data_IF_810036425794
#
_entry.id   IF_810036425794
#
_cell.length_a   1.000
_cell.length_b   1.000
_cell.length_c   1.000
_cell.angle_alpha   90.00
_cell.angle_beta   90.00
_cell.angle_gamma   90.00
#
_symmetry.space_group_name_H-M   'P 1'
#
loop_
_entity.id
_entity.type
_entity.pdbx_description
1 polymer ?
#
# COMPACT_ATOMS: atom_id res chain seq x y z
N UNK A 1 25.29 25.84 -41.34
CA UNK A 1 24.28 25.29 -41.28
C UNK A 1 24.60 24.74 -40.05
N UNK A 2 23.96 24.79 -38.97
CA UNK A 2 23.95 24.13 -37.57
C UNK A 2 23.05 22.45 -37.91
N UNK A 3 23.87 21.75 -37.72
CA UNK A 3 23.21 20.68 -37.35
C UNK A 3 22.37 20.59 -36.23
N UNK A 4 21.66 19.34 -36.58
CA UNK A 4 20.33 19.14 -35.59
C UNK A 4 20.60 17.56 -34.80
N UNK A 5 20.21 17.45 -33.54
CA UNK A 5 20.20 15.94 -33.55
C UNK A 5 18.69 15.37 -33.29
N UNK A 6 18.35 14.55 -34.32
CA UNK A 6 17.17 13.72 -34.35
C UNK A 6 16.85 12.34 -33.75
N UNK A 7 16.42 12.23 -33.37
CA UNK A 7 16.05 11.02 -32.54
C UNK A 7 15.14 10.07 -33.39
N UNK A 8 15.25 9.06 -33.70
CA UNK A 8 14.25 8.22 -34.36
C UNK A 8 13.67 6.76 -34.07
N UNK A 9 12.50 6.47 -34.23
CA UNK A 9 11.89 5.28 -34.18
C UNK A 9 11.89 4.36 -35.61
N UNK A 10 11.89 3.34 -35.96
CA UNK A 10 12.48 3.02 -37.12
C UNK A 10 12.53 1.70 -37.71
N UNK A 11 11.74 0.64 -37.99
CA UNK A 11 11.73 -1.12 -38.54
C UNK A 11 12.76 -1.31 -39.70
N UNK A 12 13.66 -2.43 -39.37
CA UNK A 12 14.30 -2.71 -40.48
C UNK A 12 14.04 -3.73 -41.29
N UNK A 13 14.76 -3.91 -42.51
CA UNK A 13 14.15 -5.41 -43.07
C UNK A 13 13.68 -6.47 -42.67
N UNK A 14 14.31 -6.67 -41.17
CA UNK A 14 14.14 -8.15 -40.75
C UNK A 14 12.82 -8.13 -39.61
N UNK A 15 11.93 -6.93 -39.37
CA UNK A 15 10.60 -6.68 -39.09
C UNK A 15 11.13 -6.07 -37.26
N UNK A 16 12.43 -5.91 -37.41
CA UNK A 16 13.05 -5.21 -35.78
C UNK A 16 12.74 -4.11 -35.76
N UNK A 17 12.40 -3.08 -34.11
CA UNK A 17 12.39 -2.06 -34.21
C UNK A 17 13.52 -1.59 -33.73
N UNK A 18 14.39 -0.48 -34.86
CA UNK A 18 15.45 0.30 -34.01
C UNK A 18 14.80 1.45 -33.53
N UNK A 19 15.84 2.21 -32.59
CA UNK A 19 15.56 3.57 -32.14
C UNK A 19 17.15 3.61 -31.97
N UNK A 20 17.34 5.25 -32.61
CA UNK A 20 18.91 5.45 -32.74
C UNK A 20 18.46 6.83 -32.61
N UNK A 21 19.65 8.21 -32.46
CA UNK A 21 19.80 9.02 -32.63
C UNK A 21 20.73 9.25 -34.03
N UNK A 22 21.04 10.55 -34.81
CA UNK A 22 21.41 10.97 -35.87
C UNK A 22 21.27 12.18 -36.21
N UNK A 23 22.57 13.00 -36.17
CA UNK A 23 22.60 14.53 -36.65
C UNK A 23 22.34 14.87 -37.73
N UNK A 24 21.29 15.57 -38.50
CA UNK A 24 21.23 16.06 -39.83
C UNK A 24 20.75 17.63 -39.56
N UNK A 25 20.54 17.99 -40.97
CA UNK A 25 19.83 19.29 -40.97
C UNK A 25 18.09 19.81 -41.47
N UNK A 26 18.04 18.65 -41.24
CA UNK A 26 16.27 18.46 -41.34
C UNK A 26 16.00 17.04 -41.64
N UNK A 27 14.61 17.18 -40.43
CA UNK A 27 13.61 15.80 -40.65
C UNK A 27 13.74 14.98 -42.10
N UNK A 28 13.74 15.53 -43.14
CA UNK A 28 13.55 14.92 -44.46
C UNK A 28 15.40 14.50 -44.63
N UNK A 29 16.10 14.84 -44.34
CA UNK A 29 17.46 14.29 -44.37
C UNK A 29 17.98 13.35 -43.87
N UNK A 30 17.30 13.04 -42.43
CA UNK A 30 17.22 12.21 -41.13
C UNK A 30 16.21 10.63 -42.25
N UNK A 31 15.08 10.97 -42.98
CA UNK A 31 14.27 9.97 -43.16
C UNK A 31 14.59 9.29 -44.66
N UNK A 32 15.60 10.37 -45.03
CA UNK A 32 16.44 9.82 -46.57
C UNK A 32 17.24 8.72 -45.94
N UNK A 33 18.42 9.18 -45.34
CA UNK A 33 19.16 8.42 -44.59
C UNK A 33 19.17 7.01 -44.17
N UNK A 34 17.81 6.95 -43.34
CA UNK A 34 17.48 6.09 -42.47
C UNK A 34 17.16 4.64 -43.95
N UNK A 35 16.25 5.33 -44.58
CA UNK A 35 15.96 4.76 -45.86
C UNK A 35 16.87 4.24 -46.44
N UNK A 36 18.28 4.71 -46.78
CA UNK A 36 19.45 4.44 -47.40
C UNK A 36 20.10 3.34 -47.20
N UNK A 37 19.91 3.12 -45.38
CA UNK A 37 19.84 2.03 -44.32
C UNK A 37 19.45 0.84 -44.31
N UNK A 38 18.28 0.83 -45.06
CA UNK A 38 17.35 0.09 -45.27
C UNK A 38 16.24 -0.43 -44.10
N UNK A 39 16.32 1.16 -43.08
CA UNK A 39 15.23 1.49 -42.09
C UNK A 39 14.05 2.69 -42.15
N UNK A 40 13.17 1.54 -41.93
CA UNK A 40 11.62 2.52 -42.82
C UNK A 40 11.30 3.30 -41.20
N UNK A 41 11.29 4.24 -41.10
CA UNK A 41 11.40 5.65 -40.57
C UNK A 41 9.80 5.14 -39.81
N UNK A 42 9.41 5.17 -38.29
CA UNK A 42 7.73 5.27 -38.39
C UNK A 42 8.02 6.40 -37.97
N UNK A 43 8.62 7.00 -36.75
CA UNK A 43 9.12 8.49 -36.11
C UNK A 43 10.27 8.99 -36.07
N UNK A 44 10.22 10.77 -36.35
CA UNK A 44 11.48 11.19 -36.26
C UNK A 44 11.55 12.80 -35.63
N UNK A 45 12.00 12.32 -34.61
CA UNK A 45 11.85 14.02 -33.73
C UNK A 45 12.88 14.45 -33.59
N UNK A 46 12.79 16.17 -33.20
CA UNK A 46 14.07 16.76 -32.85
C UNK A 46 14.58 16.35 -31.67
N UNK A 47 15.34 15.86 -31.38
CA UNK A 47 16.28 15.53 -30.43
C UNK A 47 16.58 16.69 -29.24
N UNK A 48 15.89 17.02 -28.61
CA UNK A 48 15.32 18.26 -27.42
C UNK A 48 14.26 19.41 -27.17
N UNK A 49 13.32 18.92 -27.93
CA UNK A 49 11.77 19.42 -27.25
C UNK A 49 10.58 18.80 -27.17
N UNK A 50 11.08 17.29 -26.91
CA UNK A 50 9.81 16.36 -26.23
C UNK A 50 9.76 16.47 -24.61
N UNK A 51 8.82 17.23 -24.04
CA UNK A 51 8.23 16.98 -22.61
C UNK A 51 7.57 15.62 -22.08
N UNK A 52 8.03 14.22 -23.27
CA UNK A 52 7.70 13.04 -22.84
C UNK A 52 9.46 12.77 -22.66
N UNK A 53 9.92 13.44 -21.82
CA UNK A 53 11.13 12.30 -20.93
C UNK A 53 10.50 11.70 -20.03
N UNK A 54 10.48 10.70 -20.39
CA UNK A 54 10.59 9.29 -19.07
C UNK A 54 11.25 9.63 -18.34
N UNK A 55 11.05 10.40 -17.33
CA UNK A 55 11.94 10.14 -16.22
C UNK A 55 12.12 9.56 -14.97
N UNK A 56 12.45 7.93 -15.82
CA UNK A 56 13.08 6.81 -15.08
C UNK A 56 14.00 7.53 -14.01
N UNK A 57 13.44 8.08 -13.01
CA UNK A 57 14.14 8.35 -11.71
C UNK A 57 14.90 6.70 -11.10
N UNK A 58 15.87 6.54 -10.94
CA UNK A 58 16.40 5.24 -10.90
C UNK A 58 16.01 5.02 -9.07
N UNK A 59 14.91 4.47 -9.02
CA UNK A 59 14.73 4.06 -7.57
C UNK A 59 13.22 4.50 -7.29
N UNK A 60 12.69 5.12 -8.21
CA UNK A 60 11.23 5.89 -7.92
C UNK A 60 10.15 4.82 -9.07
N UNK A 61 10.43 3.92 -10.03
CA UNK A 61 9.69 2.93 -10.92
C UNK A 61 9.46 1.98 -9.55
N UNK A 62 8.14 2.39 -8.81
CA UNK A 62 7.44 0.69 -8.41
C UNK A 62 7.28 0.17 -8.92
N UNK A 63 8.30 -0.97 -9.45
CA UNK A 63 8.74 -2.23 -9.94
C UNK A 63 7.82 -3.62 -9.43
N UNK A 64 7.34 -3.36 -8.23
CA UNK A 64 6.60 -4.53 -7.59
C UNK A 64 5.60 -3.97 -7.53
N UNK A 65 4.53 -5.17 -7.59
CA UNK A 65 2.83 -5.04 -7.96
C UNK A 65 2.21 -4.32 -7.02
N UNK A 66 1.38 -4.06 -7.20
CA UNK A 66 0.40 -3.52 -5.56
C UNK A 66 -0.62 -4.94 -5.77
N UNK A 67 -1.30 -5.02 -4.85
CA UNK A 67 -2.21 -5.52 -4.32
C UNK A 67 -3.75 -6.02 -5.21
N UNK A 68 -3.79 -4.83 -6.02
CA UNK A 68 -4.78 -4.73 -7.17
C UNK A 68 -4.06 -5.45 -8.58
N UNK A 69 -2.86 -5.52 -9.13
CA UNK A 69 -2.62 -5.72 -9.92
C UNK A 69 -2.36 -7.64 -9.47
N UNK A 70 -2.53 -7.56 -8.43
CA UNK A 70 -2.27 -9.20 -7.96
C UNK A 70 -3.70 -9.92 -8.39
N UNK A 71 -4.38 -8.91 -7.94
CA UNK A 71 -5.90 -9.42 -8.13
C UNK A 71 -6.46 -9.86 -9.32
N UNK A 72 -6.43 -8.69 -10.09
CA UNK A 72 -6.40 -8.20 -11.61
C UNK A 72 -6.05 -9.80 -12.55
N UNK A 73 -4.44 -10.03 -11.95
CA UNK A 73 -3.76 -11.15 -12.46
C UNK A 73 -4.42 -12.88 -11.99
N UNK A 74 -5.28 -13.02 -10.80
CA UNK A 74 -5.56 -13.62 -9.80
C UNK A 74 -6.88 -14.38 -10.88
N UNK A 75 -8.14 -13.29 -10.82
CA UNK A 75 -9.30 -13.62 -11.10
C UNK A 75 -9.10 -13.74 -12.75
N UNK A 76 -7.88 -13.08 -13.45
CA UNK A 76 -8.18 -13.49 -14.95
C UNK A 76 -7.14 -14.81 -15.27
N UNK A 77 -6.31 -15.19 -14.16
CA UNK A 77 -6.04 -16.35 -14.22
C UNK A 77 -6.89 -17.64 -14.02
N UNK A 78 -7.91 -17.63 -12.74
CA UNK A 78 -8.68 -18.68 -12.26
C UNK A 78 -9.97 -18.26 -13.62
N UNK A 79 -10.42 -17.24 -14.16
CA UNK A 79 -11.14 -17.58 -15.07
C UNK A 79 -10.62 -18.33 -16.30
N UNK A 80 -9.17 -18.31 -16.92
CA UNK A 80 -8.84 -19.04 -18.09
C UNK A 80 -8.72 -20.26 -17.60
N UNK A 81 -8.07 -20.59 -16.41
CA UNK A 81 -7.97 -22.00 -16.13
C UNK A 81 -9.76 -23.19 -16.24
N UNK A 82 -10.54 -22.43 -15.13
CA UNK A 82 -11.59 -22.76 -15.09
C UNK A 82 -12.84 -22.58 -16.89
N UNK A 83 -12.05 -22.10 -17.82
CA UNK A 83 -12.31 -22.77 -18.83
C UNK A 83 -11.92 -23.04 -19.91
N UNK A 84 -11.07 -23.68 -19.04
CA UNK A 84 -10.10 -25.04 -20.06
C UNK A 84 -9.02 -24.83 -20.83
N UNK A 85 -8.49 -23.34 -20.73
CA UNK A 85 -7.71 -22.81 -21.12
C UNK A 85 -6.32 -23.45 -20.52
N UNK A 86 -5.10 -24.05 -20.95
CA UNK A 86 -3.97 -24.45 -20.49
C UNK A 86 -3.19 -23.72 -19.77
N UNK A 87 -2.38 -24.37 -18.65
CA UNK A 87 -1.84 -22.96 -17.63
C UNK A 87 -0.51 -22.02 -17.98
N UNK A 88 -0.20 -22.89 -19.39
CA UNK A 88 1.42 -22.41 -20.30
C UNK A 88 0.28 -21.30 -20.65
N UNK A 89 -0.57 -21.24 -21.39
CA UNK A 89 -1.26 -20.68 -22.48
C UNK A 89 -1.87 -19.36 -21.23
N UNK A 90 -2.20 -19.57 -20.32
CA UNK A 90 -3.13 -18.59 -19.76
C UNK A 90 -1.84 -17.37 -19.26
N UNK A 91 -0.29 -18.07 -18.31
CA UNK A 91 0.33 -16.95 -17.98
C UNK A 91 1.24 -16.76 -19.52
N UNK A 92 1.12 -16.89 -20.06
CA UNK A 92 1.86 -16.19 -21.41
C UNK A 92 0.94 -15.23 -21.45
N UNK A 93 -0.13 -14.94 -21.89
CA UNK A 93 -1.18 -14.13 -22.19
C UNK A 93 -1.27 -13.30 -21.23
N UNK A 94 -1.30 -13.42 -19.63
CA UNK A 94 -1.36 -12.72 -18.16
C UNK A 94 0.41 -11.80 -18.45
N UNK A 95 1.21 -12.57 -18.69
CA UNK A 95 2.40 -12.01 -18.79
C UNK A 95 2.62 -10.60 -19.97
N UNK A 96 2.45 -11.02 -20.99
CA UNK A 96 1.58 -10.32 -22.25
C UNK A 96 1.55 -9.09 -21.43
N UNK A 97 -0.05 -9.09 -20.94
CA UNK A 97 -0.93 -8.14 -20.34
C UNK A 97 -0.31 -7.52 -19.38
N UNK A 98 0.50 -8.01 -18.75
CA UNK A 98 1.07 -7.19 -17.21
C UNK A 98 1.71 -5.96 -17.36
N UNK A 99 1.11 -5.12 -16.97
CA UNK A 99 1.55 -3.23 -17.21
C UNK A 99 2.81 -3.13 -16.56
N UNK A 100 2.56 -3.82 -14.92
CA UNK A 100 3.62 -3.64 -13.85
C UNK A 100 5.02 -4.68 -14.32
N UNK A 101 6.16 -4.29 -14.47
CA UNK A 101 7.41 -4.46 -15.17
C UNK A 101 7.62 -5.66 -14.21
N UNK A 102 7.61 -5.27 -12.56
CA UNK A 102 8.01 -6.40 -11.64
C UNK A 102 6.97 -7.94 -11.89
N UNK A 103 5.97 -7.80 -12.19
CA UNK A 103 4.72 -8.48 -11.94
C UNK A 103 4.73 -9.62 -13.81
N UNK A 104 5.37 -8.74 -14.96
CA UNK A 104 5.32 -9.38 -16.06
C UNK A 104 6.58 -9.72 -16.07
N UNK A 105 7.61 -9.46 -15.54
CA UNK A 105 9.16 -10.14 -15.08
C UNK A 105 8.84 -11.76 -14.10
N UNK A 106 7.80 -11.53 -13.54
CA UNK A 106 7.21 -12.42 -12.73
C UNK A 106 6.80 -13.90 -13.08
N UNK A 107 5.59 -13.21 -14.04
CA UNK A 107 4.66 -14.02 -14.74
C UNK A 107 5.26 -14.96 -15.59
N UNK A 108 6.15 -13.98 -16.22
CA UNK A 108 7.02 -14.86 -17.79
C UNK A 108 8.24 -15.52 -16.39
N UNK A 109 8.64 -15.46 -15.55
CA UNK A 109 9.66 -16.37 -15.06
C UNK A 109 9.03 -18.09 -14.41
N UNK A 110 7.54 -17.53 -14.12
CA UNK A 110 6.87 -18.58 -14.28
C UNK A 110 6.29 -19.48 -15.33
N UNK A 111 6.04 -19.08 -16.30
CA UNK A 111 5.97 -19.26 -17.77
C UNK A 111 6.87 -20.44 -17.65
N UNK A 112 8.08 -19.87 -18.08
CA UNK A 112 9.63 -20.51 -18.40
C UNK A 112 9.68 -21.62 -17.67
N UNK A 113 9.65 -21.82 -16.47
CA UNK A 113 9.57 -22.72 -15.09
C UNK A 113 8.74 -24.30 -15.60
N UNK A 114 7.12 -23.37 -15.83
CA UNK A 114 6.14 -24.62 -15.75
C UNK A 114 6.07 -25.20 -17.60
N UNK A 115 6.67 -24.45 -18.19
CA UNK A 115 7.24 -25.16 -19.74
C UNK A 115 8.47 -25.80 -19.33
N UNK A 116 9.36 -25.88 -18.64
CA UNK A 116 10.43 -26.73 -18.18
C UNK A 116 10.14 -27.86 -17.60
N UNK A 117 8.70 -28.19 -16.93
CA UNK A 117 8.07 -28.95 -16.41
C UNK A 117 7.90 -28.57 -14.44
N UNK A 118 8.29 -27.73 -14.49
CA UNK A 118 8.48 -27.59 -12.82
C UNK A 118 6.47 -27.24 -12.57
N UNK A 119 6.05 -27.75 -11.02
CA UNK A 119 5.14 -27.27 -10.56
C UNK A 119 4.99 -25.78 -10.26
N UNK A 120 3.79 -25.43 -11.26
CA UNK A 120 3.14 -24.15 -10.88
C UNK A 120 3.27 -23.64 -9.16
N UNK A 121 2.84 -24.38 -8.32
CA UNK A 121 3.57 -24.06 -6.78
C UNK A 121 5.12 -23.52 -6.82
N UNK A 122 5.29 -24.29 -7.28
CA UNK A 122 7.34 -24.16 -7.07
C UNK A 122 7.83 -23.05 -8.14
N UNK A 123 7.23 -23.23 -9.09
CA UNK A 123 7.74 -21.88 -9.38
C UNK A 123 7.13 -20.38 -9.37
N UNK A 124 5.78 -20.33 -8.70
CA UNK A 124 5.41 -19.14 -7.84
C UNK A 124 6.02 -18.77 -6.63
N UNK A 125 6.80 -19.99 -5.60
CA UNK A 125 7.13 -19.52 -4.59
C UNK A 125 8.86 -19.32 -4.77
N UNK A 126 9.18 -19.54 -6.16
CA UNK A 126 10.73 -19.10 -6.15
C UNK A 126 10.60 -17.92 -6.46
N UNK A 127 9.60 -16.85 -6.78
CA UNK A 127 8.72 -15.24 -6.65
C UNK A 127 8.45 -15.12 -5.42
N UNK A 128 8.70 -15.18 -3.94
CA UNK A 128 7.75 -14.90 -3.19
C UNK A 128 8.13 -13.34 -2.98
N UNK A 129 8.95 -12.69 -3.69
CA UNK A 129 9.06 -11.00 -3.53
C UNK A 129 7.50 -10.92 -4.11
N UNK A 130 6.93 -11.31 -4.91
CA UNK A 130 5.85 -11.04 -5.67
C UNK A 130 4.30 -11.79 -5.22
N UNK A 131 4.89 -13.21 -5.20
CA UNK A 131 3.38 -13.67 -5.03
C UNK A 131 3.27 -14.59 -3.43
N UNK A 132 2.40 -14.04 -2.58
CA UNK A 132 2.09 -13.88 -1.05
C UNK A 132 2.30 -15.91 -1.11
N UNK A 133 2.47 -15.77 0.44
CA UNK A 133 2.90 -17.44 0.70
C UNK A 133 1.58 -18.19 0.68
N UNK A 134 0.27 -17.35 0.78
CA UNK A 134 -0.92 -17.81 0.25
C UNK A 134 -1.25 -18.72 -0.78
N UNK A 135 -0.87 -17.76 -1.39
CA UNK A 135 -1.30 -18.11 -3.36
C UNK A 135 -0.72 -19.19 -3.57
N UNK A 136 0.98 -19.46 -3.38
CA UNK A 136 1.65 -21.19 -3.91
C UNK A 136 1.47 -22.17 -2.78
N UNK A 137 0.91 -21.51 -1.86
CA UNK A 137 0.21 -22.90 -1.06
C UNK A 137 -1.02 -23.27 -1.21
N UNK A 138 -1.70 -22.94 -1.27
CA UNK A 138 -3.19 -23.01 -1.81
C UNK A 138 -3.04 -23.37 -3.22
N UNK A 139 -2.00 -23.08 -4.50
CA UNK A 139 -1.90 -23.73 -5.91
C UNK A 139 -1.55 -25.38 -5.76
N UNK A 140 -0.69 -25.08 -4.56
CA UNK A 140 0.06 -26.49 -4.17
C UNK A 140 -0.93 -27.25 -3.54
N UNK A 141 -1.81 -27.04 -2.90
CA UNK A 141 -3.00 -28.17 -2.48
C UNK A 141 -3.55 -28.34 -3.99
N UNK A 142 -4.43 -27.48 -4.31
CA UNK A 142 -4.67 -27.84 -6.18
C UNK A 142 -4.01 -28.37 -7.30
N UNK A 143 -3.07 -28.43 -7.14
CA UNK A 143 -2.03 -29.26 -8.00
C UNK A 143 -2.07 -30.88 -7.60
N UNK A 144 -2.16 -30.85 -6.28
CA UNK A 144 -1.85 -32.16 -5.35
C UNK A 144 -3.21 -32.75 -5.86
N UNK A 145 -4.41 -31.97 -5.22
CA UNK A 145 -5.82 -32.62 -5.22
C UNK A 145 -6.10 -32.59 -6.95
N UNK A 146 -5.80 -32.31 -7.93
CA UNK A 146 -6.05 -31.87 -8.85
C UNK A 146 -7.67 -31.35 -9.20
N UNK A 147 -7.64 -30.35 -7.94
CA UNK A 147 -8.43 -29.19 -8.42
C UNK A 147 -8.33 -27.76 -8.12
N UNK A 148 -7.04 -27.42 -9.37
CA UNK A 148 -6.28 -26.04 -9.38
C UNK A 148 -7.44 -25.31 -9.31
N UNK A 149 -8.56 -25.28 -10.49
CA UNK A 149 -9.32 -24.39 -10.78
C UNK A 149 -9.87 -23.87 -9.95
N UNK A 150 -10.60 -24.63 -8.77
CA UNK A 150 -10.87 -24.03 -7.63
C UNK A 150 -10.06 -23.72 -6.74
N UNK A 151 -9.02 -23.98 -6.76
CA UNK A 151 -7.91 -23.21 -5.53
C UNK A 151 -7.59 -21.97 -6.18
N UNK A 152 -7.38 -21.37 -7.58
CA UNK A 152 -7.23 -20.29 -8.47
C UNK A 152 -8.30 -19.22 -8.08
N UNK A 153 -9.39 -20.11 -7.74
CA UNK A 153 -11.15 -19.03 -7.89
C UNK A 153 -10.95 -18.38 -6.49
N UNK A 154 -10.51 -19.24 -5.64
CA UNK A 154 -10.32 -19.57 -4.01
C UNK A 154 -9.17 -18.25 -3.77
N UNK A 155 -8.11 -18.40 -4.35
CA UNK A 155 -7.26 -17.17 -4.69
C UNK A 155 -7.96 -15.72 -4.58
N UNK A 156 -8.50 -16.17 -5.72
CA UNK A 156 -8.87 -14.21 -6.71
C UNK A 156 -9.68 -13.70 -5.54
N UNK A 157 -10.64 -15.08 -4.96
CA UNK A 157 -11.96 -14.40 -3.66
C UNK A 157 -11.42 -13.75 -2.51
N UNK A 158 -10.01 -14.38 -2.39
CA UNK A 158 -9.26 -13.91 -0.86
C UNK A 158 -8.74 -12.41 -1.84
N UNK A 159 -7.86 -12.11 -2.32
CA UNK A 159 -7.58 -11.10 -2.87
C UNK A 159 -8.12 -10.39 -2.86
N UNK A 160 -9.49 -10.19 -3.59
CA UNK A 160 -10.54 -9.75 -3.79
C UNK A 160 -10.89 -8.46 -2.34
N UNK A 161 -11.28 -9.70 -1.71
CA UNK A 161 -11.98 -9.17 -0.13
C UNK A 161 -10.59 -8.12 0.65
N UNK A 162 -9.58 -9.06 0.47
CA UNK A 162 -8.35 -8.53 1.14
C UNK A 162 -8.43 -7.03 0.56
N UNK A 163 -8.36 -6.90 -0.64
CA UNK A 163 -8.16 -5.26 -1.39
C UNK A 163 -9.44 -4.52 -0.91
N UNK A 164 -10.91 -5.47 -1.46
CA UNK A 164 -12.13 -4.46 -0.71
C UNK A 164 -12.07 -3.61 0.65
N UNK A 165 -11.29 -4.32 1.79
CA UNK A 165 -11.11 -3.85 3.13
C UNK A 165 -9.90 -3.08 2.79
N UNK A 166 -8.73 -3.25 2.59
CA UNK A 166 -7.73 -2.44 2.32
C UNK A 166 -8.53 -0.86 1.95
N UNK A 167 -9.61 -1.28 0.60
CA UNK A 167 -9.73 0.06 -0.04
C UNK A 167 -10.81 1.10 0.67
N UNK A 168 -11.48 0.14 1.55
CA UNK A 168 -12.31 0.75 2.57
C UNK A 168 -11.73 1.25 3.90
N UNK A 169 -10.85 1.28 4.41
CA UNK A 169 -9.53 1.85 5.43
C UNK A 169 -9.32 2.70 4.55
N UNK A 170 -8.54 2.68 3.80
CA UNK A 170 -7.83 4.16 3.06
C UNK A 170 -8.65 4.98 2.77
N UNK A 171 -10.05 4.30 2.07
CA UNK A 171 -11.03 5.92 1.21
C UNK A 171 -11.43 6.44 2.45
N UNK A 172 -11.76 5.86 3.96
CA UNK A 172 -12.21 6.37 4.58
C UNK A 172 -11.49 7.66 5.55
N UNK A 173 -9.67 7.19 5.40
CA UNK A 173 -8.99 8.15 5.71
C UNK A 173 -8.48 9.12 4.86
N UNK A 174 -9.28 9.17 3.23
CA UNK A 174 -8.82 10.09 2.19
C UNK A 174 -9.08 11.38 2.89
N UNK A 175 -10.51 11.41 3.20
CA UNK A 175 -11.26 13.03 3.61
C UNK A 175 -10.43 13.82 4.89
N UNK A 176 -10.05 12.69 5.93
CA UNK A 176 -9.38 13.96 6.52
C UNK A 176 -8.05 14.08 6.13
N UNK A 177 -7.60 13.36 5.41
CA UNK A 177 -5.67 13.26 4.73
C UNK A 177 -5.93 15.08 4.18
N UNK A 178 -7.26 14.96 3.19
CA UNK A 178 -7.10 16.42 2.52
C UNK A 178 -7.69 17.34 3.12
N UNK A 179 -8.65 17.30 4.37
CA UNK A 179 -8.72 18.35 5.28
C UNK A 179 -7.63 19.09 5.72
N UNK A 180 -6.40 17.84 6.33
CA UNK A 180 -5.04 18.12 7.49
C UNK A 180 -4.63 19.27 5.85
N UNK A 181 -4.13 17.69 4.94
CA UNK A 181 -3.31 19.26 3.47
C UNK A 181 -4.14 20.63 3.04
N UNK A 182 -5.27 20.73 3.31
CA UNK A 182 -5.53 22.26 3.22
C UNK A 182 -5.22 22.94 4.22
N UNK A 183 -5.15 22.03 5.57
CA UNK A 183 -5.11 23.33 6.84
C UNK A 183 -3.67 23.21 7.05
N UNK A 184 -2.97 22.90 6.23
CA UNK A 184 -1.07 22.88 6.40
C UNK A 184 -1.24 24.13 5.12
N UNK A 185 -1.91 23.77 4.00
CA UNK A 185 -1.43 25.15 2.83
C UNK A 185 -1.95 26.11 3.97
N UNK A 186 -3.35 26.39 4.29
CA UNK A 186 -3.60 27.77 4.78
C UNK A 186 -3.02 28.34 5.65
N UNK A 187 -2.11 27.40 6.92
CA UNK A 187 -0.92 28.27 7.97
C UNK A 187 -0.15 28.23 7.34
N UNK A 188 0.49 27.70 6.38
CA UNK A 188 1.79 28.52 5.43
C UNK A 188 1.94 29.09 4.75
N UNK A 189 0.63 29.78 3.91
CA UNK A 189 0.18 30.93 3.31
C UNK A 189 0.07 32.20 4.46
N UNK A 190 -0.99 31.76 5.38
CA UNK A 190 -1.02 33.01 6.33
C UNK A 190 0.49 33.56 7.08
N UNK A 191 1.43 32.26 7.54
CA UNK A 191 2.36 32.82 7.75
C UNK A 191 3.47 33.22 7.23
N UNK A 192 3.69 32.89 5.31
CA UNK A 192 4.77 33.43 4.40
C UNK A 192 3.99 34.65 4.18
N UNK A 193 2.89 35.30 4.12
CA UNK A 193 2.47 36.56 3.51
C UNK A 193 1.69 37.24 4.09
N UNK A 194 0.91 36.58 5.41
CA UNK A 194 -0.05 37.57 5.88
C UNK A 194 0.62 37.97 7.18
N UNK A 195 1.05 37.35 7.88
CA UNK A 195 2.21 37.19 9.52
C UNK A 195 3.18 38.80 8.83
N UNK A 196 4.06 38.33 7.64
CA UNK A 196 4.83 39.53 7.39
C UNK A 196 4.58 41.03 6.72
N UNK A 197 3.14 41.14 6.49
CA UNK A 197 2.93 42.46 6.17
C UNK A 197 2.27 43.13 7.42
N UNK A 198 1.95 42.18 8.45
CA UNK A 198 1.71 42.90 9.86
C UNK A 198 2.60 43.59 10.64
N UNK A 199 3.98 42.27 10.46
CA UNK A 199 4.95 42.89 10.95
C UNK A 199 5.64 43.50 10.54
N UNK A 200 5.34 44.37 9.33
CA UNK A 200 6.39 45.57 8.70
C UNK A 200 5.42 46.92 8.91
N UNK A 201 3.92 46.41 9.24
CA UNK A 201 3.19 47.62 9.46
C UNK A 201 3.24 48.11 10.98
N UNK A 202 3.64 46.66 12.02
CA UNK A 202 3.96 47.07 13.67
C UNK A 202 5.29 47.86 13.79
N UNK A 203 6.45 47.37 13.11
CA UNK A 203 7.72 47.84 12.88
C UNK A 203 7.50 49.70 12.78
N UNK A 204 6.66 50.14 11.76
CA UNK A 204 6.02 51.47 11.39
C UNK A 204 6.00 51.77 12.37
N UNK A 205 5.01 51.38 13.28
CA UNK A 205 4.38 52.28 14.12
C UNK A 205 4.93 52.35 15.53
N UNK A 206 6.38 51.90 15.24
CA UNK A 206 7.15 52.00 16.54
C UNK A 206 6.70 51.07 17.70
N UNK A 207 5.92 50.19 17.57
CA UNK A 207 5.09 48.96 18.82
C UNK A 207 5.82 47.93 18.97
N UNK A 208 5.55 47.34 20.18
CA UNK A 208 6.04 46.39 20.85
C UNK A 208 5.40 44.96 20.31
N UNK A 209 5.72 44.03 19.79
CA UNK A 209 4.79 43.05 19.59
C UNK A 209 4.18 42.12 20.66
N UNK A 210 3.19 41.84 21.29
CA UNK A 210 2.55 41.29 22.02
C UNK A 210 2.84 39.41 21.77
N UNK A 211 3.13 38.69 22.98
CA UNK A 211 3.75 37.51 23.11
C UNK A 211 3.39 36.05 22.15
N UNK A 212 1.95 36.16 21.86
CA UNK A 212 1.78 35.43 20.96
C UNK A 212 1.68 35.58 19.36
N UNK A 213 2.04 37.01 18.94
CA UNK A 213 2.08 37.77 18.14
C UNK A 213 4.05 36.98 17.49
N UNK A 214 4.68 37.49 18.71
CA UNK A 214 6.49 37.14 18.26
C UNK A 214 6.27 35.90 17.65
N UNK A 215 5.54 34.99 18.71
CA UNK A 215 5.35 33.57 18.58
C UNK A 215 5.00 33.30 16.98
N UNK A 216 3.97 33.91 16.44
CA UNK A 216 4.12 33.93 14.80
C UNK A 216 4.77 34.61 13.94
N UNK A 217 5.74 35.51 14.60
CA UNK A 217 6.66 36.39 13.37
C UNK A 217 7.80 35.38 13.24
N UNK A 218 8.13 34.66 14.51
CA UNK A 218 9.37 33.65 14.49
C UNK A 218 9.20 32.20 13.99
N UNK A 219 8.23 31.72 14.03
CA UNK A 219 7.62 30.55 12.76
C UNK A 219 8.17 30.98 11.31
N UNK A 220 6.53 32.29 11.29
CA UNK A 220 7.58 32.90 9.73
C UNK A 220 8.54 32.87 9.39
N UNK A 221 9.95 33.50 10.41
CA UNK A 221 10.83 34.02 9.62
C UNK A 221 11.33 32.67 9.31
N UNK A 222 11.37 31.38 10.58
CA UNK A 222 11.98 30.48 10.35
C UNK A 222 11.51 29.24 9.47
N UNK A 223 10.31 29.62 8.81
CA UNK A 223 9.23 28.68 8.13
C UNK A 223 10.76 27.66 6.98
N UNK A 224 11.33 28.62 6.40
CA UNK A 224 12.14 27.87 5.67
C UNK A 224 13.02 27.45 6.19
N UNK A 225 13.64 27.46 7.72
CA UNK A 225 14.44 25.99 8.07
C UNK A 225 13.19 24.88 8.93
N UNK A 226 12.29 25.48 8.95
CA UNK A 226 11.25 24.07 9.63
C UNK A 226 11.04 23.35 9.04
N UNK A 227 10.53 23.74 8.12
CA UNK A 227 9.83 22.76 6.38
C UNK A 227 10.98 21.35 6.24
N UNK A 228 12.32 22.00 5.58
CA UNK A 228 12.86 21.03 5.51
C UNK A 228 13.40 20.02 6.96
N UNK A 229 13.84 20.68 7.61
CA UNK A 229 14.20 20.22 9.36
C UNK A 229 12.91 19.17 9.35
N UNK A 230 11.76 19.58 9.35
CA UNK A 230 10.51 18.68 9.21
C UNK A 230 10.55 17.23 8.57
N UNK A 231 11.07 17.82 7.09
CA UNK A 231 10.73 16.49 6.25
C UNK A 231 11.59 16.01 6.59
N UNK A 232 13.08 16.38 6.48
CA UNK A 232 14.23 15.66 7.15
C UNK A 232 13.89 14.33 8.40
N UNK A 233 13.32 15.31 9.53
CA UNK A 233 13.16 14.59 10.45
C UNK A 233 12.20 13.03 10.46
N UNK A 234 10.96 13.65 9.41
CA UNK A 234 10.47 12.34 8.91
C UNK A 234 10.55 10.95 8.19
N UNK A 235 11.59 11.50 7.21
CA UNK A 235 12.53 10.50 6.41
C UNK A 235 13.27 9.88 7.48
N UNK A 236 14.37 10.44 8.19
CA UNK A 236 15.46 10.02 9.25
C UNK A 236 14.61 9.25 10.19
N UNK A 237 13.54 9.67 10.41
CA UNK A 237 12.45 8.85 11.49
C UNK A 237 11.83 7.67 10.75
N UNK A 238 11.71 7.68 9.43
CA UNK A 238 11.06 6.52 8.73
C UNK A 238 12.19 5.54 8.64
N UNK A 239 13.06 6.13 8.41
CA UNK A 239 14.52 5.13 7.92
C UNK A 239 14.41 4.34 9.22
N UNK A 240 14.66 5.54 10.41
CA UNK A 240 15.39 4.36 11.56
C UNK A 240 14.23 3.65 12.27
N UNK A 241 12.83 3.90 12.09
CA UNK A 241 11.87 3.16 12.23
C UNK A 241 11.65 1.64 11.29
N UNK A 242 11.85 2.04 10.70
CA UNK A 242 12.23 0.48 9.22
C UNK A 242 13.25 -0.31 9.95
N UNK A 243 14.38 0.15 10.64
CA UNK A 243 15.90 -0.54 11.10
C UNK A 243 15.35 -1.26 11.95
N UNK A 244 15.05 -0.11 12.92
CA UNK A 244 14.22 -1.04 14.23
C UNK A 244 13.40 -2.12 14.40
N UNK A 245 11.99 -1.86 13.12
CA UNK A 245 11.35 -2.60 12.32
C UNK A 245 11.79 -4.63 12.42
N UNK A 246 13.18 -4.46 12.38
CA UNK A 246 13.93 -5.84 12.26
C UNK A 246 14.21 -6.61 12.96
N UNK A 247 14.15 -6.11 14.43
CA UNK A 247 14.18 -6.49 15.51
C UNK A 247 13.39 -7.66 16.02
N UNK A 248 13.20 -8.61 16.12
CA UNK A 248 11.49 -9.40 16.64
C UNK A 248 11.53 -9.13 17.39
N UNK A 249 12.20 -8.83 18.78
CA UNK A 249 11.57 -8.33 19.96
C UNK A 249 10.87 -7.03 20.06
N UNK A 250 11.83 -5.82 19.26
CA UNK A 250 10.90 -4.59 18.40
C UNK A 250 9.74 -4.61 18.25
N UNK A 251 9.38 -5.59 17.37
CA UNK A 251 8.61 -5.15 16.15
C UNK A 251 7.05 -6.07 17.29
N UNK A 252 7.56 -7.30 17.72
CA UNK A 252 6.35 -7.10 18.66
C UNK A 252 5.74 -6.35 19.91
N UNK A 253 6.81 -5.13 20.66
CA UNK A 253 6.49 -4.73 21.21
C UNK A 253 5.67 -3.46 20.46
N UNK A 254 6.01 -3.38 19.14
CA UNK A 254 5.33 -1.98 18.49
C UNK A 254 3.80 -2.35 18.46
N UNK A 255 3.86 -3.91 17.66
CA UNK A 255 2.78 -4.17 17.42
C UNK A 255 1.41 -4.29 18.85
N UNK A 256 2.19 -5.20 19.86
CA UNK A 256 1.41 -5.05 20.91
C UNK A 256 0.65 -3.76 21.30
N UNK A 257 1.82 -2.36 21.05
CA UNK A 257 1.11 -1.13 21.55
C UNK A 257 0.18 -0.70 20.56
N UNK A 258 0.49 -1.36 19.36
CA UNK A 258 -0.76 -0.57 18.52
C UNK A 258 -1.65 -1.33 19.04
N UNK A 259 -1.85 -2.36 18.88
CA UNK A 259 -3.42 -2.93 19.41
C UNK A 259 -3.97 -2.12 20.58
N UNK A 260 -3.25 -2.01 21.31
CA UNK A 260 -3.64 -0.89 22.76
C UNK A 260 -4.25 0.44 22.49
N UNK A 261 -3.61 0.58 21.33
CA UNK A 261 -4.26 2.28 20.86
C UNK A 261 -5.40 2.13 21.00
N UNK A 262 -6.09 3.47 21.93
CA UNK A 262 -7.74 3.24 21.92
C UNK A 262 -8.62 3.68 20.01
N UNK A 263 -9.24 3.17 19.42
CA UNK A 263 -9.92 3.54 18.49
C UNK A 263 -8.67 2.77 17.37
N UNK A 264 -7.92 2.72 17.05
CA UNK A 264 -7.12 2.54 15.86
C UNK A 264 -6.62 1.01 16.05
N UNK A 265 -6.40 0.45 17.26
CA UNK A 265 -6.32 -0.70 18.35
C UNK A 265 -7.20 -1.66 17.88
N UNK A 266 -8.27 -1.61 18.21
CA UNK A 266 -9.89 -2.03 17.37
C UNK A 266 -9.76 -2.69 16.40
N UNK A 267 -9.82 -1.54 15.25
CA UNK A 267 -9.36 -1.55 13.70
C UNK A 267 -8.26 -3.03 13.56
N UNK A 268 -7.18 -2.25 13.92
CA UNK A 268 -6.30 -3.28 13.48
C UNK A 268 -6.62 -4.93 14.23
N UNK A 269 -6.90 -5.32 15.59
CA UNK A 269 -7.47 -6.23 15.34
C UNK A 269 -8.89 -6.96 15.19
N UNK A 270 -9.80 -6.19 14.49
CA UNK A 270 -10.65 -6.64 13.78
C UNK A 270 -10.50 -6.94 12.30
N UNK A 271 -9.19 -6.49 11.92
CA UNK A 271 -8.45 -6.22 10.57
C UNK A 271 -7.71 -7.75 10.91
N UNK A 272 -7.18 -8.08 11.96
CA UNK A 272 -6.44 -8.96 11.94
C UNK A 272 -6.96 -10.10 12.10
N UNK A 273 -8.34 -10.26 12.90
CA UNK A 273 -9.36 -11.38 13.07
C UNK A 273 -10.08 -11.84 11.63
N UNK A 274 -10.08 -10.37 10.77
CA UNK A 274 -10.73 -11.17 9.53
C UNK A 274 -10.12 -11.78 8.81
N UNK A 275 -8.86 -11.45 8.62
CA UNK A 275 -7.45 -12.22 7.61
C UNK A 275 -7.64 -13.26 8.46
N UNK A 276 -7.38 -13.72 9.35
CA UNK A 276 -6.71 -14.83 10.09
C UNK A 276 -7.87 -15.70 10.06
N UNK A 277 -9.14 -15.30 9.87
CA UNK A 277 -10.53 -16.50 9.89
C UNK A 277 -10.88 -16.56 8.21
N UNK A 278 -10.36 -15.64 7.82
CA UNK A 278 -10.74 -16.03 6.00
C UNK A 278 -9.70 -16.74 5.36
N UNK A 279 -8.49 -16.08 5.99
CA UNK A 279 -7.07 -17.45 5.19
C UNK A 279 -7.42 -18.82 6.09
N UNK A 280 -7.19 -18.89 7.21
CA UNK A 280 -7.49 -20.67 7.95
C UNK A 280 -8.51 -21.14 7.40
N UNK A 281 -9.74 -20.59 7.40
CA UNK A 281 -11.21 -21.17 6.65
C UNK A 281 -10.71 -21.64 5.36
N UNK A 282 -9.87 -20.83 4.70
CA UNK A 282 -9.93 -21.57 3.14
C UNK A 282 -8.76 -22.22 2.94
N UNK A 283 -7.42 -22.21 3.53
CA UNK A 283 -6.50 -23.06 3.36
C UNK A 283 -7.20 -24.67 3.52
N UNK A 284 -7.68 -24.86 5.10
CA UNK A 284 -8.28 -25.68 5.47
C UNK A 284 -9.63 -26.46 4.50
N UNK A 285 -10.47 -26.02 4.12
CA UNK A 285 -11.17 -25.81 2.61
C UNK A 285 -10.56 -26.09 2.09
N UNK A 286 -9.26 -25.78 1.57
CA UNK A 286 -8.85 -26.33 0.79
C UNK A 286 -7.69 -27.97 0.99
N UNK A 287 -8.08 -28.27 1.45
CA UNK A 287 -7.13 -29.36 2.06
C UNK A 287 -5.79 -28.92 2.66
N UNK A 288 -5.48 -28.24 3.32
CA UNK A 288 -4.27 -27.95 3.51
C UNK A 288 -4.08 -28.11 5.16
N UNK A 289 -3.12 -28.92 4.96
CA UNK A 289 -2.97 -29.75 6.29
C UNK A 289 -2.93 -28.67 7.44
N UNK A 290 -3.34 -28.30 8.48
CA UNK A 290 -3.97 -27.62 9.39
C UNK A 290 -2.30 -26.62 9.93
N UNK A 291 -1.17 -27.79 10.76
CA UNK A 291 -0.44 -27.09 10.85
C UNK A 291 0.23 -26.31 9.74
N UNK A 292 0.31 -26.90 8.27
CA UNK A 292 0.47 -25.85 7.32
C UNK A 292 -0.15 -24.76 7.28
N UNK A 293 -1.35 -24.99 7.10
CA UNK A 293 -2.26 -23.64 7.37
C UNK A 293 -2.10 -22.83 8.50
N UNK A 294 -1.84 -23.10 10.08
CA UNK A 294 -1.42 -22.06 10.32
C UNK A 294 0.14 -21.42 10.47
N UNK A 295 1.06 -21.85 9.83
CA UNK A 295 2.47 -21.68 9.79
C UNK A 295 1.95 -20.13 8.68
N UNK A 296 1.46 -20.74 7.29
CA UNK A 296 1.40 -19.65 6.57
C UNK A 296 0.07 -18.35 6.62
N UNK A 297 -0.42 -18.55 7.76
CA UNK A 297 -1.75 -17.97 7.97
C UNK A 297 -0.89 -16.96 9.05
N UNK A 298 -0.06 -17.85 10.30
CA UNK A 298 1.14 -16.56 10.96
C UNK A 298 2.24 -15.83 10.00
N UNK A 299 2.44 -15.88 9.11
CA UNK A 299 3.03 -15.54 7.84
C UNK A 299 2.21 -14.10 7.61
N UNK A 300 0.68 -14.34 7.25
CA UNK A 300 0.18 -13.38 6.72
C UNK A 300 -0.58 -12.07 7.30
N UNK A 301 -1.11 -13.02 8.79
CA UNK A 301 -1.81 -11.75 9.60
C UNK A 301 -0.91 -10.77 9.36
N UNK A 302 -0.35 -9.83 9.32
CA UNK A 302 0.51 -8.39 9.91
C UNK A 302 0.88 -8.22 10.79
N UNK A 303 0.73 -9.40 11.52
CA UNK A 303 0.64 -8.63 13.31
C UNK A 303 1.57 -9.61 13.79
N UNK A 304 2.35 -9.47 14.44
CA UNK A 304 3.70 -10.21 15.22
C UNK A 304 2.96 -10.35 16.33
N UNK A 305 2.22 -10.02 17.50
CA UNK A 305 1.72 -10.38 18.25
C UNK A 305 0.43 -11.64 18.08
N UNK A 306 -0.03 -11.67 16.90
CA UNK A 306 -1.26 -12.54 16.54
C UNK A 306 -0.52 -13.80 15.88
N UNK A 307 0.73 -13.94 15.22
CA UNK A 307 1.46 -14.97 15.04
C UNK A 307 2.27 -15.56 15.90
N UNK A 308 2.34 -15.05 17.20
CA UNK A 308 3.02 -15.64 18.51
C UNK A 308 2.18 -16.61 18.80
N UNK A 309 0.97 -15.97 19.24
CA UNK A 309 -0.22 -16.82 19.28
C UNK A 309 -0.52 -17.93 18.77
N UNK A 310 -0.66 -17.74 17.55
CA UNK A 310 -0.64 -19.07 16.52
C UNK A 310 0.16 -19.66 16.26
N UNK A 311 1.64 -19.43 16.73
CA UNK A 311 2.58 -20.13 17.55
C UNK A 311 2.62 -21.31 18.39
N UNK A 312 1.69 -20.39 19.31
CA UNK A 312 1.60 -21.73 20.57
C UNK A 312 0.21 -22.05 20.09
N UNK A 313 -0.73 -22.05 19.12
CA UNK A 313 -1.82 -22.86 18.63
C UNK A 313 -0.89 -23.99 18.45
N UNK A 314 -0.03 -23.72 17.12
CA UNK A 314 0.78 -24.92 16.37
C UNK A 314 0.82 -26.47 17.19
N UNK A 315 2.23 -25.01 18.71
CA UNK A 315 2.42 -26.66 19.38
C UNK A 315 1.16 -27.08 20.38
N UNK A 316 0.09 -26.59 20.70
CA UNK A 316 -0.86 -27.55 21.29
C UNK A 316 -1.73 -28.48 20.06
N UNK A 317 -1.65 -28.19 18.86
CA UNK A 317 -2.15 -28.84 18.19
C UNK A 317 -1.53 -30.19 17.87
N UNK A 318 0.06 -29.85 17.85
CA UNK A 318 1.05 -31.17 17.37
C UNK A 318 0.96 -31.94 18.76
N UNK A 319 0.88 -31.12 19.73
CA UNK A 319 0.33 -32.29 21.18
C UNK A 319 -1.10 -32.31 21.40
N UNK A 320 -2.10 -32.96 20.02
CA UNK A 320 -3.29 -33.37 19.97
C UNK A 320 -4.38 -32.16 21.19
N UNK A 321 -4.06 -31.22 21.60
CA UNK A 321 -4.93 -30.09 22.12
C UNK A 321 -5.77 -29.44 21.11
N UNK A 322 -6.58 -29.03 21.31
CA UNK A 322 -8.06 -28.57 20.46
C UNK A 322 -6.79 -26.94 20.23
N UNK A 323 -7.42 -26.41 18.92
CA UNK A 323 -6.99 -24.78 18.46
C UNK A 323 -7.67 -23.65 19.11
N UNK A 324 -8.99 -23.56 19.84
CA UNK A 324 -9.62 -23.04 20.71
C UNK A 324 -8.80 -22.84 22.10
N UNK A 325 -8.22 -23.66 22.60
CA UNK A 325 -7.73 -23.62 23.64
C UNK A 325 -6.61 -21.72 24.18
N UNK A 326 -5.67 -22.14 22.98
CA UNK A 326 -4.34 -21.61 23.63
C UNK A 326 -5.32 -19.74 22.60
N UNK A 327 -5.92 -19.83 21.64
CA UNK A 327 -6.69 -18.27 21.34
C UNK A 327 -7.54 -18.40 22.73
N UNK A 328 -8.45 -18.85 23.37
CA UNK A 328 -9.03 -18.63 24.72
C UNK A 328 -8.44 -18.39 25.70
N UNK A 329 -7.07 -18.82 25.72
CA UNK A 329 -6.25 -17.74 26.81
C UNK A 329 -6.00 -16.55 26.75
N UNK A 330 -5.82 -16.07 25.72
CA UNK A 330 -5.44 -14.88 24.79
C UNK A 330 -6.49 -13.76 24.35
N UNK A 331 -7.64 -13.57 25.21
CA UNK A 331 -9.05 -12.81 24.76
C UNK A 331 -8.72 -11.64 24.90
N UNK A 332 -7.23 -10.61 24.99
CA UNK A 332 -7.00 -9.54 24.02
C UNK A 332 -6.89 -9.50 22.78
N UNK A 333 -6.46 -10.64 22.23
CA UNK A 333 -6.26 -10.84 21.05
C UNK A 333 -7.16 -11.43 19.89
N UNK A 334 -7.33 -12.83 20.67
CA UNK A 334 -8.59 -13.09 19.76
C UNK A 334 -9.98 -12.94 20.79
N UNK A 335 -10.68 -12.33 20.25
CA UNK A 335 -12.04 -12.16 21.55
C UNK A 335 -12.86 -13.73 21.37
N UNK A 336 -13.71 -13.32 22.35
CA UNK A 336 -14.50 -14.78 22.68
C UNK A 336 -15.01 -15.53 21.42
N UNK A 337 -15.82 -14.66 20.62
CA UNK A 337 -16.51 -15.26 19.69
C UNK A 337 -15.48 -16.03 18.92
N UNK A 338 -14.45 -15.56 18.66
CA UNK A 338 -13.50 -16.23 17.33
C UNK A 338 -13.17 -17.91 17.87
N UNK A 339 -13.25 -17.87 19.04
CA UNK A 339 -12.47 -19.24 20.14
C UNK A 339 -13.45 -20.00 20.22
N UNK A 340 -14.80 -19.64 20.39
CA UNK A 340 -16.06 -20.06 20.81
C UNK A 340 -16.54 -20.78 19.49
N UNK A 341 -16.67 -19.86 18.74
CA UNK A 341 -16.66 -20.50 16.86
C UNK A 341 -16.35 -21.53 16.45
N UNK A 342 -14.94 -21.52 16.85
CA UNK A 342 -13.50 -22.37 16.53
C UNK A 342 -14.16 -23.49 16.83
N UNK A 343 -14.30 -23.60 18.27
CA UNK A 343 -14.44 -24.51 19.40
C UNK A 343 -15.43 -25.17 18.71
N UNK A 344 -16.82 -24.69 18.27
CA UNK A 344 -17.87 -25.48 17.59
C UNK A 344 -17.14 -26.11 16.76
N UNK A 345 -16.89 -25.22 15.83
CA UNK A 345 -16.60 -26.33 14.24
C UNK A 345 -15.79 -27.33 14.97
N UNK A 346 -14.07 -27.31 15.84
CA UNK A 346 -13.72 -28.36 16.25
C UNK A 346 -14.82 -29.44 16.38
N UNK A 347 -15.77 -28.96 17.34
CA UNK A 347 -15.99 -30.18 17.86
C UNK A 347 -17.69 -30.64 16.57
N UNK A 348 -17.84 -30.34 15.59
CA UNK A 348 -18.79 -30.38 14.33
C UNK A 348 -17.99 -30.86 13.89
N UNK A 349 -16.54 -30.53 13.33
CA UNK A 349 -15.97 -31.17 12.29
C UNK A 349 -16.00 -29.94 11.04
N UNK A 350 -16.81 -28.60 11.29
CA UNK A 350 -17.07 -27.63 10.41
C UNK A 350 -16.49 -26.60 10.27
N UNK A 351 -15.18 -26.59 10.71
CA UNK A 351 -13.67 -25.20 11.07
C UNK A 351 -14.45 -24.51 10.30
N UNK A 352 -13.72 -24.95 9.12
CA UNK A 352 -13.95 -24.19 7.19
C UNK A 352 -15.35 -23.10 7.57
N UNK A 353 -16.26 -23.73 7.22
CA UNK A 353 -17.71 -22.73 7.73
C UNK A 353 -17.56 -21.91 8.51
N UNK A 354 -16.86 -22.36 10.38
CA UNK A 354 -17.34 -21.42 11.20
C UNK A 354 -16.52 -20.74 11.20
N UNK A 355 -15.31 -20.30 10.41
CA UNK A 355 -14.04 -19.39 10.33
C UNK A 355 -14.85 -19.01 8.84
N UNK A 356 -14.90 -18.75 7.66
CA UNK A 356 -15.92 -18.58 7.35
C UNK A 356 -16.80 -17.24 7.66
N UNK A 357 -17.82 -17.89 8.61
CA UNK A 357 -18.66 -16.89 9.21
C UNK A 357 -17.96 -15.66 10.00
N UNK A 358 -16.77 -15.90 10.94
CA UNK A 358 -16.04 -15.40 11.86
C UNK A 358 -15.50 -14.22 10.39
N UNK A 359 -15.03 -14.43 9.39
CA UNK A 359 -14.40 -13.66 8.84
C UNK A 359 -15.82 -12.70 7.92
N UNK A 360 -16.79 -13.43 7.61
CA UNK A 360 -17.95 -12.15 6.98
C UNK A 360 -18.41 -11.19 8.17
N UNK A 361 -18.55 -12.00 9.32
CA UNK A 361 -19.06 -10.78 10.70
C UNK A 361 -17.64 -9.16 11.12
N UNK A 362 -16.50 -10.05 11.07
CA UNK A 362 -14.79 -9.20 11.12
C UNK A 362 -15.36 -7.83 9.88
N UNK A 363 -15.38 -8.49 8.76
CA UNK A 363 -15.52 -7.35 7.73
C UNK A 363 -16.46 -6.36 8.04
N UNK A 364 -17.54 -7.15 8.32
CA UNK A 364 -18.69 -6.15 8.72
C UNK A 364 -18.62 -5.22 10.12
N UNK A 365 -17.70 -5.97 10.97
CA UNK A 365 -17.44 -4.82 11.72
C UNK A 365 -15.98 -3.86 11.73
N UNK A 366 -15.34 -4.05 10.83
CA UNK A 366 -14.19 -3.49 10.23
C UNK A 366 -14.76 -2.30 9.47
N UNK A 367 -15.74 -2.53 8.69
CA UNK A 367 -16.87 -1.34 7.75
C UNK A 367 -17.47 -0.48 9.11
N UNK A 368 -18.08 -1.24 9.56
CA UNK A 368 -18.74 -0.35 10.90
C UNK A 368 -17.33 0.63 11.51
N UNK A 369 -16.57 0.00 11.83
CA UNK A 369 -15.67 0.47 12.70
C UNK A 369 -14.94 1.73 12.08
N UNK A 370 -14.56 1.49 11.03
CA UNK A 370 -14.19 2.58 9.77
C UNK A 370 -15.07 3.67 9.37
N UNK A 371 -16.39 3.40 9.10
CA UNK A 371 -17.28 4.63 9.03
C UNK A 371 -17.48 5.46 10.36
N UNK A 372 -17.21 4.48 11.58
CA UNK A 372 -17.72 5.39 13.23
C UNK A 372 -16.36 6.80 13.18
N UNK A 373 -15.13 5.98 12.89
CA UNK A 373 -13.86 5.87 12.57
C UNK A 373 -13.65 7.58 11.68
N UNK A 374 -14.31 7.30 10.66
CA UNK A 374 -14.45 8.70 10.10
C UNK A 374 -15.40 10.09 10.61
N UNK A 375 -16.29 9.41 10.67
CA UNK A 375 -17.64 10.22 11.14
C UNK A 375 -17.09 11.17 12.53
N UNK A 376 -16.20 10.34 13.59
CA UNK A 376 -15.66 11.20 14.84
C UNK A 376 -13.86 11.86 14.68
N UNK A 377 -13.59 11.73 13.70
CA UNK A 377 -12.60 12.34 13.09
C UNK A 377 -13.21 13.91 12.43
N UNK A 378 -14.27 14.02 11.66
CA UNK A 378 -14.97 14.99 11.11
C UNK A 378 -14.71 16.11 12.48
N UNK A 379 -15.66 16.26 13.58
CA UNK A 379 -15.80 17.27 14.17
C UNK A 379 -14.71 17.48 15.06
N UNK A 380 -13.51 16.88 14.66
CA UNK A 380 -12.20 16.92 15.98
C UNK A 380 -11.06 17.63 14.61
N UNK A 381 -11.38 17.64 13.26
CA UNK A 381 -10.73 18.42 12.10
C UNK A 381 -11.35 19.89 12.23
N UNK A 382 -12.78 20.11 12.20
CA UNK A 382 -13.32 21.05 12.73
C UNK A 382 -13.11 21.94 14.00
N UNK A 383 -12.87 21.49 14.92
CA UNK A 383 -12.56 22.02 16.19
C UNK A 383 -11.08 21.93 16.12
N UNK A 384 -9.92 21.63 15.53
CA UNK A 384 -9.06 22.06 15.65
C UNK A 384 -8.29 23.13 14.39
N UNK A 385 -8.56 22.90 13.62
CA UNK A 385 -8.82 24.03 12.24
C UNK A 385 -9.05 25.23 12.57
N UNK A 386 -10.74 25.25 13.31
CA UNK A 386 -11.19 26.71 14.52
C UNK A 386 -10.57 27.16 15.65
N UNK A 387 -9.77 26.35 16.11
CA UNK A 387 -8.57 26.57 16.86
C UNK A 387 -7.21 27.25 16.68
N UNK A 388 -6.77 26.52 15.64
CA UNK A 388 -5.64 27.22 14.88
C UNK A 388 -5.89 28.50 14.06
N UNK A 389 -6.56 28.34 13.48
CA UNK A 389 -7.10 29.95 12.49
C UNK A 389 -7.59 30.63 13.33
N UNK A 390 -8.51 30.63 14.62
CA UNK A 390 -8.62 31.59 15.68
C UNK A 390 -7.62 31.82 16.59
N UNK A 391 -6.49 31.11 16.82
CA UNK A 391 -5.57 31.57 17.38
C UNK A 391 -4.81 32.28 16.86
N UNK A 392 -4.70 31.95 15.26
CA UNK A 392 -3.96 32.65 14.71
C UNK A 392 -4.08 34.19 14.33
N UNK A 393 -5.46 34.18 14.13
CA UNK A 393 -6.26 35.50 13.95
C UNK A 393 -6.48 36.30 15.45
N UNK A 394 -6.24 35.78 16.59
CA UNK A 394 -6.22 36.74 17.54
C UNK A 394 -4.92 36.88 17.71
N UNK A 395 -4.12 36.24 17.58
CA UNK A 395 -2.22 36.43 17.60
C UNK A 395 -2.48 37.78 16.45
N UNK A 396 -2.96 37.94 15.51
CA UNK A 396 -2.74 39.05 14.59
C UNK A 396 -3.44 40.30 14.99
N UNK A 397 -4.41 40.14 15.87
CA UNK A 397 -5.05 41.80 16.02
C UNK A 397 -5.07 42.05 17.12
N UNK A 398 -4.04 41.34 18.37
CA UNK A 398 -3.79 41.35 19.48
C UNK A 398 -2.79 43.15 19.55
N UNK A 399 -1.97 42.93 18.61
CA UNK A 399 -1.16 44.44 18.34
C UNK A 399 -2.12 45.47 18.00
N UNK A 400 -3.25 45.42 17.66
CA UNK A 400 -3.90 46.32 17.39
C UNK A 400 -4.33 46.97 18.03
N UNK A 401 -4.77 46.18 19.35
CA UNK A 401 -5.67 46.67 20.54
C UNK A 401 -4.16 47.26 21.70
N UNK A 402 -3.00 46.86 21.36
CA UNK A 402 -1.97 47.70 22.21
C UNK A 402 -1.73 48.76 22.04
N UNK A 403 -1.58 49.16 20.63
CA UNK A 403 -1.59 50.20 19.89
C UNK A 403 -2.51 51.58 20.56
N UNK A 404 -3.89 51.12 20.57
CA UNK A 404 -5.09 52.06 21.56
C UNK A 404 -4.48 52.29 22.75
N UNK A 405 -4.27 51.17 23.37
CA UNK A 405 -3.77 51.70 24.58
C UNK A 405 -2.82 52.35 25.15
N UNK A 406 -1.94 52.60 23.96
CA UNK A 406 -0.02 53.59 24.15
C UNK A 406 -0.97 54.95 23.46
N UNK A 407 -2.06 55.31 22.79
CA UNK A 407 -2.05 56.44 22.80
C UNK A 407 -2.91 56.95 23.15
N UNK A 408 -3.50 56.34 24.23
CA UNK A 408 -3.88 57.11 25.85
C UNK A 408 -3.18 57.40 26.88
#
# INVERSE_FOLDING_TARGET
MASQKFSYEGVNLEGASIRGTIEADSRETVAARLTDQGIVPLNVEEAGRGFNREITIPGIGRTKPTLKDLVVFSRQFATMVSSGLSLVRSLSILGAQAERPGLKAAITAVDEEVRAGSALSAAMQRRDDIFPPLMFHMVRAGETGGFLDRALDRIATVLEAESKLRSKVRGAMVYPGVVLALMVVLVTIMLVFIVPIFQGMFDDLGGTLPAPTQVLVALSENIWWIVPTLIAAIVVGRILWKRALRDDGFHVRVDTLKLRLPVFGQLGRKVAMSRFSRNLGMLLGSGVPILQALDVVAETTGNAKVAQVLGEVQDAVRSGRPLSGPMSDNPRIFPPMVSQMLQVGEDTGQVEQMLSKVAEFYDLEVETTTDALASLLEPLLIVVLGVVIGAMVVALYLPMFSIYDQIR
#
